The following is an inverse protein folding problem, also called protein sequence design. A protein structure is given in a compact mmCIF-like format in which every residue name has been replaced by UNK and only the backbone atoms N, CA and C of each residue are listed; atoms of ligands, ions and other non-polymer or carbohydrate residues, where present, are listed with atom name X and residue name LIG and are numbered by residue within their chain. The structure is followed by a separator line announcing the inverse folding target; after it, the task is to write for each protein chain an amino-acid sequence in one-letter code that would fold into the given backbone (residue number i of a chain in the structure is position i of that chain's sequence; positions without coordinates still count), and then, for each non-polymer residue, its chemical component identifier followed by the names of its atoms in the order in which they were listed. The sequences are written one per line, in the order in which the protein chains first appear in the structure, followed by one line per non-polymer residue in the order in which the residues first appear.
data_IF_116634254641
#
_entry.id   IF_116634254641
#
_cell.length_a   1.000
_cell.length_b   1.000
_cell.length_c   1.000
_cell.angle_alpha   90.00
_cell.angle_beta   90.00
_cell.angle_gamma   90.00
#
_symmetry.space_group_name_H-M   'P 1'
#
loop_
_entity.id
_entity.type
_entity.pdbx_description
1 polymer ?
#
# COMPACT_ATOMS: atom_id res chain seq x y z
N UNK A 1 15.98 -8.04 -4.57
CA UNK A 1 15.49 -7.71 -3.05
C UNK A 1 13.90 -8.46 -3.00
N UNK A 2 14.12 -9.62 -2.41
CA UNK A 2 12.23 -9.90 -2.60
C UNK A 2 11.30 -8.59 -1.66
N UNK A 3 10.80 -8.11 -2.56
CA UNK A 3 9.66 -7.35 -1.43
C UNK A 3 8.46 -7.50 -0.11
N UNK A 4 8.90 -8.91 -1.21
CA UNK A 4 7.53 -9.53 0.17
C UNK A 4 8.23 -10.54 0.62
N UNK A 5 9.78 -10.77 1.06
CA UNK A 5 10.30 -11.58 2.26
C UNK A 5 10.20 -10.42 3.58
N UNK A 6 9.67 -10.93 4.09
CA UNK A 6 9.30 -10.22 5.17
C UNK A 6 10.32 -10.05 6.05
N UNK A 7 11.02 -8.84 6.78
CA UNK A 7 11.77 -8.21 7.41
C UNK A 7 11.07 -9.28 8.67
N UNK A 8 11.91 -10.15 9.38
CA UNK A 8 11.35 -11.23 10.30
C UNK A 8 12.09 -9.99 11.59
N UNK A 9 11.01 -9.23 11.89
CA UNK A 9 11.08 -9.07 13.36
C UNK A 9 10.08 -8.60 14.08
N UNK A 10 10.79 -9.91 15.03
CA UNK A 10 10.18 -10.85 15.41
C UNK A 10 8.58 -10.37 16.36
N UNK A 11 9.16 -9.27 17.11
CA UNK A 11 8.94 -8.94 18.61
C UNK A 11 8.21 -7.61 18.34
N UNK A 12 7.92 -6.49 16.93
CA UNK A 12 7.64 -5.16 16.59
C UNK A 12 6.66 -5.25 15.97
N UNK A 13 5.41 -4.46 16.41
CA UNK A 13 3.97 -4.39 16.00
C UNK A 13 4.21 -3.66 14.22
N UNK A 14 5.07 -3.67 14.01
CA UNK A 14 5.69 -2.86 12.61
C UNK A 14 7.61 -3.16 12.08
N UNK A 15 7.38 -3.11 10.86
CA UNK A 15 8.96 -2.70 10.52
C UNK A 15 8.81 -1.32 9.61
N UNK A 16 10.02 -0.68 9.74
CA UNK A 16 10.40 0.45 8.60
C UNK A 16 10.87 -0.12 7.76
N UNK A 17 10.50 0.74 6.36
CA UNK A 17 11.14 -0.16 5.13
C UNK A 17 11.10 1.35 3.96
N UNK A 18 11.90 1.57 3.80
CA UNK A 18 11.82 2.41 2.65
C UNK A 18 11.48 1.73 1.10
N UNK A 19 10.55 2.65 0.67
CA UNK A 19 10.10 2.95 -1.05
C UNK A 19 10.58 3.65 -1.68
N UNK A 20 11.31 3.01 -2.81
CA UNK A 20 11.94 4.36 -3.84
C UNK A 20 10.86 4.98 -4.43
N UNK A 21 11.00 6.26 -5.10
CA UNK A 21 10.08 6.77 -6.03
C UNK A 21 9.85 6.29 -7.03
N UNK A 22 8.77 5.79 -7.73
CA UNK A 22 8.39 5.39 -8.76
C UNK A 22 7.52 5.92 -9.67
N UNK A 23 7.01 5.25 -11.02
CA UNK A 23 5.52 5.90 -11.48
C UNK A 23 4.84 4.20 -11.60
N UNK A 24 3.58 4.36 -11.16
CA UNK A 24 2.60 3.54 -11.22
C UNK A 24 1.63 3.71 -12.20
N UNK A 25 1.14 2.66 -13.24
CA UNK A 25 -0.26 2.39 -14.12
C UNK A 25 -0.75 2.14 -13.41
N UNK A 26 -2.33 2.79 -13.22
CA UNK A 26 -3.72 1.99 -12.91
C UNK A 26 -4.36 2.78 -13.02
N UNK A 27 -5.90 3.11 -12.31
CA UNK A 27 -6.70 3.83 -11.72
C UNK A 27 -7.02 4.46 -10.68
N UNK A 28 -7.90 5.61 -10.34
CA UNK A 28 -8.29 6.25 -9.63
C UNK A 28 -9.73 5.38 -9.42
N UNK A 29 -9.90 5.45 -7.91
CA UNK A 29 -11.50 5.20 -7.45
C UNK A 29 -12.05 6.30 -6.15
N UNK A 30 -12.60 6.89 -6.11
CA UNK A 30 -13.42 7.41 -5.17
C UNK A 30 -14.96 6.92 -5.01
N UNK A 31 -14.84 7.13 -3.16
CA UNK A 31 -16.45 6.57 -2.76
C UNK A 31 -16.21 6.43 -0.99
N UNK A 32 -17.24 5.64 -1.06
CA UNK A 32 -17.75 5.89 1.03
C UNK A 32 -16.88 4.57 1.50
N UNK A 33 -16.56 4.83 2.82
CA UNK A 33 -15.84 3.22 3.49
C UNK A 33 -16.34 2.23 3.20
N UNK A 34 -18.28 2.49 3.46
CA UNK A 34 -19.30 1.36 3.19
C UNK A 34 -19.23 1.09 1.41
N UNK A 35 -18.97 1.69 0.76
CA UNK A 35 -18.67 1.54 -0.48
C UNK A 35 -17.30 0.27 -0.78
N UNK A 36 -16.47 0.73 0.00
CA UNK A 36 -15.26 -0.07 -0.07
C UNK A 36 -15.57 -1.71 0.74
N UNK A 37 -16.31 -1.56 2.15
CA UNK A 37 -16.02 -2.33 2.57
C UNK A 37 -17.30 -3.59 2.22
N UNK A 38 -18.07 -3.08 1.31
CA UNK A 38 -18.50 -3.83 0.39
C UNK A 38 -18.36 -4.75 -1.03
N UNK A 39 -17.31 -4.18 -1.40
CA UNK A 39 -16.35 -5.17 -1.88
C UNK A 39 -16.00 -4.01 -3.41
N UNK A 40 -16.09 -2.51 -3.43
CA UNK A 40 -16.00 -2.14 -4.66
C UNK A 40 -15.20 -1.77 -5.29
N UNK A 41 -13.77 -1.75 -4.38
CA UNK A 41 -12.67 -2.52 -5.07
C UNK A 41 -12.20 -3.50 -5.46
N UNK A 42 -12.79 -4.53 -5.34
CA UNK A 42 -12.40 -6.09 -5.87
C UNK A 42 -12.26 -5.90 -7.50
N UNK A 43 -13.37 -5.08 -7.93
CA UNK A 43 -13.16 -5.54 -9.82
C UNK A 43 -11.70 -4.61 -10.44
N UNK A 44 -11.25 -3.68 -9.07
CA UNK A 44 -10.08 -2.79 -9.49
C UNK A 44 -8.96 -3.76 -9.25
N UNK A 45 -9.37 -4.21 -8.37
CA UNK A 45 -7.47 -5.38 -8.38
C UNK A 45 -7.66 -6.39 -8.96
N UNK A 46 -8.84 -7.54 -9.53
CA UNK A 46 -9.28 -7.96 -10.66
C UNK A 46 -8.13 -7.39 -12.23
N UNK A 47 -8.71 -5.80 -12.26
CA UNK A 47 -8.39 -5.26 -13.62
C UNK A 47 -6.44 -5.30 -13.77
N UNK A 48 -5.58 -5.02 -12.02
CA UNK A 48 -4.72 -4.64 -11.65
C UNK A 48 -3.80 -6.17 -12.33
N UNK A 49 -4.46 -7.39 -11.46
CA UNK A 49 -3.92 -8.38 -11.72
C UNK A 49 -4.04 -9.04 -13.23
N UNK A 50 -5.17 -8.70 -14.18
CA UNK A 50 -5.11 -8.62 -15.41
C UNK A 50 -4.05 -8.17 -16.29
N UNK A 51 -4.18 -6.57 -15.97
CA UNK A 51 -2.78 -5.99 -16.20
C UNK A 51 -1.23 -6.77 -16.35
N UNK A 52 -1.34 -6.89 -14.55
CA UNK A 52 0.19 -7.12 -14.46
C UNK A 52 0.60 -8.89 -15.28
N UNK A 53 -0.05 -9.43 -15.15
CA UNK A 53 -0.22 -10.88 -15.82
C UNK A 53 0.18 -10.18 -17.45
N UNK A 54 -0.33 -9.91 -17.94
CA UNK A 54 -0.27 -8.88 -19.62
C UNK A 54 0.91 -8.68 -20.06
N UNK A 55 1.37 -8.01 -18.60
CA UNK A 55 2.57 -7.20 -18.67
C UNK A 55 3.80 -7.81 -19.24
N UNK A 56 4.70 -7.45 -20.02
CA UNK A 56 6.14 -7.82 -20.43
C UNK A 56 7.03 -7.96 -19.53
N UNK A 57 7.03 -7.49 -18.57
CA UNK A 57 8.15 -7.36 -17.25
C UNK A 57 8.27 -8.86 -16.67
N UNK A 58 9.64 -9.40 -16.43
CA UNK A 58 9.78 -10.88 -15.98
C UNK A 58 9.70 -10.56 -14.66
N UNK A 59 9.89 -9.78 -14.34
CA UNK A 59 9.37 -9.88 -12.19
C UNK A 59 8.14 -8.34 -12.29
N UNK A 60 7.23 -9.69 -11.38
CA UNK A 60 6.33 -8.74 -11.43
C UNK A 60 6.15 -8.33 -9.90
N UNK A 61 5.88 -6.96 -10.39
CA UNK A 61 5.77 -5.95 -9.05
C UNK A 61 4.47 -6.03 -8.26
N UNK A 62 4.38 -5.70 -7.08
CA UNK A 62 3.04 -5.73 -5.92
C UNK A 62 2.15 -4.67 -7.04
N UNK A 63 0.58 -4.51 -6.72
CA UNK A 63 -0.10 -3.83 -7.23
C UNK A 63 -0.14 -3.34 -5.73
N UNK A 64 0.21 -1.82 -5.94
CA UNK A 64 -0.06 -0.65 -4.79
C UNK A 64 -1.52 -0.06 -4.92
N UNK A 65 -1.93 0.26 -3.40
CA UNK A 65 -2.79 1.00 -3.84
C UNK A 65 -2.48 2.31 -2.65
N UNK A 66 -2.98 3.66 -2.78
CA UNK A 66 -2.28 4.57 -2.10
C UNK A 66 -4.02 5.73 -1.85
N UNK A 67 -4.06 5.69 -0.59
CA UNK A 67 -5.11 6.59 -0.25
C UNK A 67 -4.95 7.86 0.44
N UNK A 68 -5.79 8.47 0.13
CA UNK A 68 -6.23 9.87 0.48
C UNK A 68 -7.35 10.17 0.99
N UNK A 69 -7.57 10.37 2.33
CA UNK A 69 -8.28 10.74 2.98
C UNK A 69 -8.56 12.49 2.74
N UNK A 70 -9.66 12.36 1.87
CA UNK A 70 -10.10 13.72 1.38
C UNK A 70 -11.48 14.01 1.76
N UNK A 71 -11.91 13.62 2.66
CA UNK A 71 -13.61 13.44 3.08
C UNK A 71 -14.02 12.50 3.82
N UNK A 72 -14.65 13.14 5.23
CA UNK A 72 -15.04 12.43 6.61
C UNK A 72 -15.66 10.65 6.17
N UNK A 73 -16.58 10.60 5.05
CA UNK A 73 -17.33 9.24 4.79
C UNK A 73 -16.19 8.23 3.74
N UNK A 74 -15.52 8.84 3.00
CA UNK A 74 -15.00 7.66 2.03
C UNK A 74 -13.35 8.49 2.19
N UNK A 75 -13.16 8.07 1.10
CA UNK A 75 -11.48 8.41 0.63
C UNK A 75 -11.54 8.34 -1.18
N UNK A 76 -10.15 8.64 -1.69
CA UNK A 76 -9.42 8.50 -2.62
C UNK A 76 -8.77 7.71 -2.81
N UNK A 77 -8.46 7.04 -3.59
CA UNK A 77 -7.71 5.47 -4.00
C UNK A 77 -7.05 5.50 -5.13
N UNK A 78 -6.04 4.97 -5.51
CA UNK A 78 -5.28 4.94 -6.74
C UNK A 78 -4.43 3.31 -6.53
N UNK A 79 -5.21 2.77 -7.53
CA UNK A 79 -4.98 0.82 -7.64
C UNK A 79 -3.71 1.06 -9.06
N UNK A 80 -2.94 0.36 -8.81
CA UNK A 80 -1.72 0.38 -10.23
C UNK A 80 -0.61 -0.78 -9.92
N UNK A 81 0.07 -0.63 -11.05
CA UNK A 81 1.03 -1.21 -10.99
C UNK A 81 2.36 -0.64 -11.76
N UNK A 82 3.74 -0.90 -11.18
CA UNK A 82 4.68 -0.66 -11.91
C UNK A 82 4.83 -1.21 -13.29
N UNK A 83 4.92 -0.84 -14.18
CA UNK A 83 5.47 -1.71 -15.37
C UNK A 83 6.37 -0.89 -16.46
N UNK A 84 6.96 -1.26 -17.31
CA UNK A 84 7.62 -0.23 -18.46
C UNK A 84 6.52 -0.14 -19.49
N UNK A 85 5.55 -0.98 -19.63
CA UNK A 85 4.78 -1.15 -20.68
C UNK A 85 3.81 0.09 -20.53
N UNK A 86 3.74 0.44 -21.54
CA UNK A 86 2.28 1.46 -21.79
C UNK A 86 1.11 0.73 -22.11
N UNK A 87 0.09 1.19 -21.14
CA UNK A 87 -1.45 0.29 -21.28
C UNK A 87 -2.47 1.58 -21.37
N UNK A 88 -2.66 1.70 -22.90
CA UNK A 88 -3.98 2.41 -23.22
C UNK A 88 -5.28 2.56 -21.93
N UNK A 89 -5.67 3.57 -21.79
CA UNK A 89 -6.93 3.54 -20.79
C UNK A 89 -6.54 3.48 -19.31
N UNK A 90 -5.39 3.65 -19.31
CA UNK A 90 -5.12 3.54 -17.87
C UNK A 90 -4.46 4.96 -17.34
N UNK A 91 -4.47 5.70 -16.50
CA UNK A 91 -3.41 6.64 -15.85
C UNK A 91 -2.28 6.56 -15.56
N UNK A 92 -1.44 7.49 -15.37
CA UNK A 92 -0.04 7.25 -14.38
C UNK A 92 0.07 8.34 -13.55
N UNK A 93 0.84 7.86 -12.17
CA UNK A 93 0.82 8.44 -11.68
C UNK A 93 2.25 7.93 -10.88
N UNK A 94 3.02 8.93 -10.82
CA UNK A 94 4.16 9.28 -9.96
C UNK A 94 4.66 9.16 -8.71
N UNK A 95 4.64 8.53 -8.15
CA UNK A 95 5.01 8.47 -6.75
C UNK A 95 6.19 8.75 -5.92
N UNK A 96 6.74 9.37 -5.10
CA UNK A 96 7.87 10.13 -4.50
C UNK A 96 7.99 8.89 -3.58
N UNK A 97 9.92 8.62 -3.58
CA UNK A 97 9.99 8.03 -2.09
C UNK A 97 9.65 8.61 -1.01
N UNK A 98 9.48 7.72 -0.28
CA UNK A 98 8.56 7.69 1.37
C UNK A 98 9.79 6.71 2.13
N UNK A 99 9.42 7.08 3.37
CA UNK A 99 9.84 6.04 4.42
C UNK A 99 8.69 5.37 4.64
N UNK A 100 8.24 4.35 5.16
CA UNK A 100 7.32 3.62 6.15
C UNK A 100 7.29 2.85 7.08
N UNK A 101 6.09 3.05 8.14
CA UNK A 101 5.85 1.77 8.55
C UNK A 101 5.00 0.56 8.31
N UNK A 102 5.74 -0.40 8.27
CA UNK A 102 4.41 -1.65 7.44
C UNK A 102 4.07 -2.79 8.17
N UNK A 103 2.86 -3.16 8.12
CA UNK A 103 3.02 -4.76 8.58
C UNK A 103 2.57 -5.77 7.72
N UNK A 104 2.75 -7.19 7.72
CA UNK A 104 1.76 -8.23 6.69
C UNK A 104 0.41 -8.21 7.96
N UNK A 105 -0.72 -8.11 7.03
CA UNK A 105 -1.93 -8.17 7.50
C UNK A 105 -1.87 -9.87 6.44
N UNK A 106 -2.49 -11.10 7.51
CA UNK A 106 -2.65 -12.09 6.76
C UNK A 106 -3.68 -12.86 7.63
N UNK A 107 -4.11 -13.77 6.73
CA UNK A 107 -5.53 -14.70 6.91
C UNK A 107 -5.95 -14.43 8.48
N UNK A 108 -5.49 -14.66 9.34
CA UNK A 108 -5.39 -14.89 10.76
C UNK A 108 -5.76 -13.64 11.44
N UNK A 109 -5.20 -12.43 10.72
CA UNK A 109 -4.91 -11.01 11.70
C UNK A 109 -6.28 -10.41 11.59
N UNK A 110 -7.36 -10.62 11.61
CA UNK A 110 -8.71 -9.95 12.09
C UNK A 110 -8.75 -8.98 10.60
N UNK A 111 -9.44 -7.85 11.03
CA UNK A 111 -9.70 -6.95 9.81
C UNK A 111 -8.68 -6.07 9.70
N UNK A 112 -8.74 -5.59 8.30
CA UNK A 112 -7.85 -4.40 7.93
C UNK A 112 -7.86 -3.72 8.88
N UNK A 113 -8.56 -2.73 9.08
CA UNK A 113 -8.89 -2.12 10.07
C UNK A 113 -7.95 -1.77 11.44
N UNK A 114 -8.73 -3.26 11.97
CA UNK A 114 -7.69 -3.92 13.43
C UNK A 114 -6.63 -3.49 12.83
N UNK A 115 -5.85 -4.18 11.78
CA UNK A 115 -4.36 -3.96 11.41
C UNK A 115 -3.36 -2.63 11.51
N UNK A 116 -4.33 -2.04 10.73
CA UNK A 116 -4.30 -0.62 11.40
C UNK A 116 -4.11 0.40 12.07
N UNK A 117 -5.24 -0.12 13.09
CA UNK A 117 -4.71 0.60 14.38
C UNK A 117 -3.76 -0.09 15.56
N UNK A 118 -3.47 -1.59 14.57
CA UNK A 118 -2.63 -2.02 15.32
C UNK A 118 -0.99 -1.53 15.12
N UNK A 119 -0.96 -0.89 13.81
CA UNK A 119 -0.14 -0.24 13.12
C UNK A 119 -0.08 1.33 13.77
N UNK A 120 -0.70 2.07 13.77
CA UNK A 120 -0.78 3.14 14.45
C UNK A 120 -0.85 3.43 15.54
N UNK A 121 -1.12 2.49 16.64
CA UNK A 121 -0.53 1.98 18.28
C UNK A 121 0.85 2.07 18.62
N UNK A 122 1.37 1.49 17.24
CA UNK A 122 3.00 0.56 17.70
C UNK A 122 3.31 2.08 16.88
N UNK A 123 3.25 3.03 16.34
CA UNK A 123 3.97 4.27 16.10
C UNK A 123 3.84 5.37 16.85
N UNK A 124 2.90 5.44 17.32
CA UNK A 124 2.67 6.61 18.96
C UNK A 124 3.53 5.93 19.81
N UNK A 125 3.75 4.34 19.99
CA UNK A 125 4.53 3.94 21.47
C UNK A 125 6.02 4.26 21.24
N UNK A 126 6.26 4.55 19.63
CA UNK A 126 7.75 4.53 19.08
C UNK A 126 8.17 6.09 19.20
N UNK A 127 6.86 6.99 19.24
CA UNK A 127 7.17 8.03 19.07
C UNK A 127 7.44 8.65 17.43
N UNK A 128 7.23 8.01 16.65
CA UNK A 128 6.88 8.15 14.75
C UNK A 128 6.14 9.19 14.33
N UNK A 129 6.19 9.73 14.02
CA UNK A 129 5.08 10.75 13.12
C UNK A 129 4.48 10.24 11.81
N UNK A 130 3.48 10.35 11.76
CA UNK A 130 3.09 10.15 9.91
C UNK A 130 2.78 11.03 9.20
N UNK A 131 3.90 11.13 8.11
CA UNK A 131 4.05 11.55 7.08
C UNK A 131 2.74 11.45 6.03
N UNK A 132 1.78 12.81 6.02
CA UNK A 132 1.03 12.31 5.11
C UNK A 132 0.88 13.52 3.98
N UNK A 133 1.90 13.65 3.99
CA UNK A 133 2.21 15.33 2.60
C UNK A 133 1.77 14.58 1.62
N UNK A 134 2.48 13.16 1.03
CA UNK A 134 1.52 12.42 0.32
C UNK A 134 0.33 12.16 -0.47
N UNK A 135 0.50 10.77 -0.03
CA UNK A 135 -1.00 9.74 0.71
C UNK A 135 -0.77 9.37 2.25
N UNK A 136 -2.13 9.31 2.82
CA UNK A 136 -2.43 8.92 3.74
C UNK A 136 -1.45 7.54 4.07
N UNK A 137 -2.04 6.13 3.03
CA UNK A 137 -2.04 4.70 3.02
C UNK A 137 -1.41 4.40 1.97
N UNK A 138 -0.53 3.39 2.25
CA UNK A 138 0.11 2.49 1.57
C UNK A 138 -0.47 0.86 1.32
N UNK A 139 -1.10 0.39 0.31
CA UNK A 139 -0.99 -1.09 0.34
C UNK A 139 0.17 -1.50 -0.74
N UNK A 140 0.35 -3.06 -0.38
CA UNK A 140 1.22 -3.22 -1.28
C UNK A 140 0.71 -4.87 -1.40
N UNK A 141 0.03 -5.70 -2.66
CA UNK A 141 -0.84 -6.77 -2.87
C UNK A 141 0.30 -7.52 -3.47
N UNK A 142 0.05 -8.41 -3.29
CA UNK A 142 0.59 -9.77 -4.42
C UNK A 142 0.27 -10.07 -5.85
N UNK A 143 0.84 -9.74 -6.94
CA UNK A 143 0.47 -9.80 -7.96
C UNK A 143 -0.72 -10.78 -8.51
N UNK A 144 -0.47 -11.87 -7.80
CA UNK A 144 -1.28 -13.01 -7.95
C UNK A 144 -2.15 -13.27 -6.52
N UNK A 145 -2.84 -12.60 -5.90
CA UNK A 145 -3.67 -12.08 -4.85
C UNK A 145 -5.09 -12.98 -5.09
N UNK A 146 -5.54 -13.97 -4.00
CA UNK A 146 -6.50 -14.31 -4.14
C UNK A 146 -8.03 -13.82 -3.56
N UNK A 147 -8.51 -12.93 -4.17
CA UNK A 147 -9.63 -12.37 -3.71
C UNK A 147 -10.62 -13.34 -3.46
N UNK A 148 -10.85 -14.75 -3.78
CA UNK A 148 -12.23 -15.50 -2.96
C UNK A 148 -11.55 -16.05 -1.74
N UNK A 149 -10.37 -15.70 -1.27
CA UNK A 149 -9.36 -16.16 0.20
C UNK A 149 -9.53 -14.87 1.07
N UNK A 150 -9.68 -15.03 2.18
CA UNK A 150 -9.04 -14.01 3.32
C UNK A 150 -8.12 -12.80 2.52
N UNK A 151 -7.82 -11.68 2.71
CA UNK A 151 -7.16 -10.57 2.21
C UNK A 151 -6.10 -10.71 2.73
N UNK A 152 -4.20 -11.16 1.93
CA UNK A 152 -3.34 -10.98 2.46
C UNK A 152 -2.52 -9.77 1.93
N UNK A 153 -1.92 -8.93 2.36
CA UNK A 153 -1.27 -7.89 1.77
C UNK A 153 -0.73 -7.20 3.16
N UNK A 154 0.57 -5.84 2.46
CA UNK A 154 1.33 -5.37 3.35
C UNK A 154 0.45 -3.71 3.48
N UNK A 155 0.24 -3.65 4.80
CA UNK A 155 -0.09 -2.14 5.11
C UNK A 155 1.02 -1.78 5.63
N UNK A 156 1.38 -0.17 4.99
CA UNK A 156 2.05 1.00 5.15
C UNK A 156 1.79 2.00 5.21
N UNK A 157 2.08 2.72 6.45
CA UNK A 157 1.95 4.35 6.64
C UNK A 157 2.90 5.08 6.26
N UNK A 158 3.23 5.95 5.73
CA UNK A 158 4.25 6.60 5.67
C UNK A 158 4.28 7.63 6.79
N UNK A 159 5.69 7.48 6.62
CA UNK A 159 6.22 8.60 8.33
C UNK A 159 7.39 9.35 7.79
N UNK A 160 7.41 10.38 8.90
CA UNK A 160 8.72 11.04 8.85
C UNK A 160 9.98 10.54 9.49
N UNK A 161 10.42 10.66 8.27
CA UNK A 161 12.07 10.32 8.45
C UNK A 161 12.52 11.13 9.71
N UNK A 162 13.63 10.32 10.71
CA UNK A 162 14.11 10.42 11.60
C UNK A 162 14.99 11.36 11.21
N UNK A 163 15.33 12.86 11.74
CA UNK A 163 15.69 13.90 11.57
C UNK A 163 17.22 12.93 12.46
N UNK A 164 18.16 12.23 11.66
CA UNK A 164 19.35 11.85 12.87
C UNK A 164 19.84 13.28 12.18
N UNK A 165 19.94 14.42 13.19
CA UNK A 165 20.79 15.53 12.83
C UNK A 165 22.33 14.83 12.74
N UNK A 166 22.82 15.94 11.74
CA UNK A 166 24.15 15.86 11.42
C UNK A 166 24.81 16.31 12.65
N UNK A 167 24.93 15.93 14.05
CA UNK A 167 26.14 16.21 14.70
C UNK A 167 27.58 16.36 13.68
N UNK A 168 27.52 17.70 13.22
CA UNK A 168 28.53 18.03 13.26
C UNK A 168 29.46 18.67 13.96
#
# INVERSE_FOLDING_TARGET
MCLMCGDATLDHAFALAERPGHRLTGRFWSGTFEQAAAGALHPLIEEMKLLSASSSDLWKSPIVGLTWNDRPDGFRYFLGIETEDEAAGFERLDVPAMQCAGLWHGAGAGTVVESYGRLMRGLREAGIARDQSFCGQREEYPPDIDLTAPLALRLLLPVRGSNRGTQS
#
